data_IF_961351296957
#
_entry.id   IF_961351296957
#
_cell.length_a   1.000
_cell.length_b   1.000
_cell.length_c   1.000
_cell.angle_alpha   90.00
_cell.angle_beta   90.00
_cell.angle_gamma   90.00
#
_symmetry.space_group_name_H-M   'P 1'
#
loop_
_entity.id
_entity.type
_entity.pdbx_description
1 polymer ?
#
# COMPACT_ATOMS: atom_id res chain seq x y z
N UNK A 1 -41.31 -30.53 93.17
CA UNK A 1 -40.45 -30.88 93.96
C UNK A 1 -39.44 -30.96 94.48
N UNK A 2 -38.94 -30.36 95.29
CA UNK A 2 -37.47 -30.56 95.49
C UNK A 2 -36.18 -29.49 94.64
N UNK A 3 -35.38 -28.47 94.61
CA UNK A 3 -34.78 -27.98 96.15
C UNK A 3 -33.33 -27.76 95.87
N UNK A 4 -32.97 -26.86 96.18
CA UNK A 4 -31.51 -26.34 96.16
C UNK A 4 -30.42 -26.57 95.31
N UNK A 5 -29.07 -25.61 95.18
CA UNK A 5 -28.64 -24.94 96.14
C UNK A 5 -26.82 -24.36 95.76
N UNK A 6 -26.27 -23.44 95.68
CA UNK A 6 -24.94 -22.74 96.07
C UNK A 6 -24.31 -23.57 95.03
N UNK A 7 -22.85 -22.64 94.85
CA UNK A 7 -22.04 -21.34 95.37
C UNK A 7 -21.09 -20.73 94.67
N UNK A 8 -20.72 -19.61 94.30
CA UNK A 8 -19.66 -19.06 94.67
C UNK A 8 -18.27 -19.33 93.88
N UNK A 9 -18.07 -18.50 93.43
CA UNK A 9 -16.66 -17.77 93.91
C UNK A 9 -15.34 -17.82 92.58
N UNK A 10 -14.78 -16.57 91.64
CA UNK A 10 -13.62 -15.92 92.11
C UNK A 10 -13.15 -14.65 91.26
N UNK A 11 -12.74 -13.77 91.56
CA UNK A 11 -12.49 -12.35 91.07
C UNK A 11 -11.20 -12.01 90.60
N UNK A 12 -11.65 -11.16 89.56
CA UNK A 12 -10.37 -10.55 89.05
C UNK A 12 -8.99 -11.45 88.12
N UNK A 13 -8.72 -11.08 86.58
CA UNK A 13 -7.38 -10.63 86.22
C UNK A 13 -7.85 -10.64 84.41
N UNK A 14 -7.96 -9.47 83.93
CA UNK A 14 -8.19 -9.46 82.68
C UNK A 14 -8.96 -7.85 82.15
N UNK A 15 -7.87 -7.21 83.05
CA UNK A 15 -7.84 -5.86 82.57
C UNK A 15 -6.32 -5.26 82.15
N UNK A 16 -5.63 -6.10 81.66
CA UNK A 16 -4.05 -5.57 81.16
C UNK A 16 -3.68 -6.36 80.07
N UNK A 17 -4.33 -6.74 78.75
CA UNK A 17 -3.63 -6.77 77.79
C UNK A 17 -4.64 -6.52 76.39
N UNK A 18 -5.55 -5.55 76.43
CA UNK A 18 -6.09 -4.72 75.02
C UNK A 18 -5.40 -3.41 74.62
N UNK A 19 -4.49 -2.82 75.04
CA UNK A 19 -3.96 -1.92 74.32
C UNK A 19 -2.83 -2.15 73.82
N UNK A 20 -2.21 -3.26 72.87
CA UNK A 20 -0.95 -3.83 72.61
C UNK A 20 -1.27 -3.90 71.12
N UNK A 21 -2.60 -4.63 71.00
CA UNK A 21 -2.76 -5.38 69.51
C UNK A 21 -3.71 -4.46 68.50
N UNK A 22 -4.00 -3.09 68.79
CA UNK A 22 -4.49 -2.38 67.68
C UNK A 22 -3.61 -1.37 67.32
N UNK A 23 -2.15 -1.54 67.67
CA UNK A 23 -1.21 -0.20 66.40
C UNK A 23 -0.44 -1.18 65.59
N UNK A 24 -0.81 -2.59 65.47
CA UNK A 24 0.30 -3.40 64.15
C UNK A 24 -0.83 -3.65 63.20
N UNK A 25 -2.21 -3.15 63.26
CA UNK A 25 -2.62 -3.84 61.90
C UNK A 25 -3.36 -2.23 61.40
N UNK A 26 -3.29 -1.76 62.02
CA UNK A 26 -3.44 0.04 61.55
C UNK A 26 -1.88 0.54 60.53
N UNK A 27 -0.92 0.25 60.31
CA UNK A 27 0.38 0.55 60.19
C UNK A 27 0.78 -0.79 58.81
N UNK A 28 0.08 -2.09 58.84
CA UNK A 28 0.13 -2.73 57.50
C UNK A 28 -0.76 -2.65 56.35
N UNK A 29 -2.38 -1.61 56.99
CA UNK A 29 -3.31 -1.58 55.81
C UNK A 29 -2.78 -0.22 55.32
N UNK A 30 -2.13 0.71 55.88
CA UNK A 30 -1.91 1.91 54.91
C UNK A 30 -0.72 1.65 53.61
N UNK A 31 0.24 0.60 54.45
CA UNK A 31 1.35 0.45 53.08
C UNK A 31 0.63 -0.70 51.84
N UNK A 32 -0.40 -1.28 52.12
CA UNK A 32 -1.31 -2.50 50.83
C UNK A 32 -1.55 -1.21 50.17
N UNK A 33 -2.21 0.05 50.58
CA UNK A 33 -3.12 1.06 50.08
C UNK A 33 -2.41 1.77 49.05
N UNK A 34 -1.65 1.52 50.17
CA UNK A 34 -0.12 2.67 48.73
C UNK A 34 0.70 2.17 48.13
N UNK A 35 0.76 0.14 47.95
CA UNK A 35 1.23 0.06 47.02
C UNK A 35 0.31 -0.33 45.42
N UNK A 36 -1.06 -0.53 45.79
CA UNK A 36 -2.06 -0.83 45.13
C UNK A 36 -2.19 0.55 44.63
N UNK A 37 -1.97 1.38 44.60
CA UNK A 37 -2.57 3.13 44.35
C UNK A 37 -1.30 3.19 43.90
N UNK A 38 -0.32 2.88 43.91
CA UNK A 38 0.85 3.24 42.82
C UNK A 38 0.99 1.73 41.55
N UNK A 39 0.65 0.60 42.01
CA UNK A 39 0.27 -0.40 40.65
C UNK A 39 -0.45 0.44 39.48
N UNK A 40 -1.57 1.06 40.18
CA UNK A 40 -2.83 1.70 39.22
C UNK A 40 -2.59 3.03 38.72
N UNK A 41 -1.50 4.01 39.08
CA UNK A 41 -1.52 5.02 38.81
C UNK A 41 -0.25 4.48 37.29
N UNK A 42 0.52 3.48 37.49
CA UNK A 42 1.71 2.93 36.34
C UNK A 42 1.09 2.83 35.47
N UNK A 43 0.24 1.64 35.42
CA UNK A 43 -0.43 1.21 34.66
C UNK A 43 -1.17 2.48 33.21
N UNK A 44 -1.98 3.24 34.01
CA UNK A 44 -2.34 4.70 33.47
C UNK A 44 -1.35 5.22 32.54
N UNK A 45 -0.11 5.52 33.15
CA UNK A 45 1.13 5.73 32.28
C UNK A 45 1.55 5.03 30.97
N UNK A 46 1.32 3.76 30.67
CA UNK A 46 1.86 2.87 29.52
C UNK A 46 0.75 2.99 28.81
N UNK A 47 -0.54 3.25 29.27
CA UNK A 47 -1.41 3.57 28.00
C UNK A 47 -1.33 4.85 27.10
N UNK A 48 -0.58 5.84 27.89
CA UNK A 48 -0.46 7.02 27.35
C UNK A 48 0.70 7.36 26.56
N UNK A 49 1.88 6.36 26.59
CA UNK A 49 3.14 6.49 25.50
C UNK A 49 2.55 5.73 24.15
N UNK A 50 1.40 4.89 24.04
CA UNK A 50 1.26 5.11 22.21
C UNK A 50 0.91 6.13 21.38
N UNK A 51 1.49 6.95 21.47
CA UNK A 51 1.81 7.70 20.54
C UNK A 51 2.32 6.72 19.23
N UNK A 52 1.11 6.18 18.14
CA UNK A 52 1.41 5.63 17.18
C UNK A 52 2.22 6.14 16.34
N UNK A 53 3.36 5.98 15.77
CA UNK A 53 4.17 5.81 14.87
C UNK A 53 3.40 6.15 13.59
N UNK A 54 3.08 7.41 13.60
CA UNK A 54 2.66 8.03 12.00
C UNK A 54 3.53 8.24 11.47
N UNK A 55 4.06 6.76 10.43
CA UNK A 55 5.09 7.29 9.54
C UNK A 55 4.05 8.42 8.56
N UNK A 56 4.70 9.60 8.73
CA UNK A 56 4.53 10.84 7.91
C UNK A 56 5.30 10.47 6.57
N UNK A 57 4.01 10.04 5.85
CA UNK A 57 4.19 10.12 4.02
C UNK A 57 4.21 11.48 3.67
N UNK A 58 5.00 12.16 3.01
CA UNK A 58 5.19 13.57 2.67
C UNK A 58 3.92 13.76 1.75
N UNK A 59 3.17 14.98 2.61
CA UNK A 59 1.77 15.07 1.87
C UNK A 59 2.34 15.82 0.68
N UNK A 60 2.23 15.38 -0.12
CA UNK A 60 1.81 16.24 -1.77
C UNK A 60 0.25 16.28 -1.60
N UNK A 61 -0.15 17.19 -0.83
CA UNK A 61 -1.47 17.81 -0.98
C UNK A 61 -1.33 18.62 -2.34
N UNK A 62 -2.53 18.37 -3.11
CA UNK A 62 -2.44 19.55 -4.44
C UNK A 62 -2.42 20.82 -3.75
N UNK A 63 -1.12 21.52 -4.68
CA UNK A 63 -1.18 23.12 -4.20
C UNK A 63 -2.42 23.01 -5.63
N UNK A 64 -3.14 24.20 -5.29
CA UNK A 64 -4.25 24.62 -6.32
C UNK A 64 -3.32 25.13 -7.37
N UNK A 65 -3.58 24.85 -9.00
CA UNK A 65 -3.20 25.62 -10.02
C UNK A 65 -2.01 24.02 -10.39
N UNK A 66 -1.38 23.31 -9.63
CA UNK A 66 -0.12 22.61 -9.94
C UNK A 66 -1.02 20.95 -10.35
N UNK A 67 0.27 20.15 -10.93
CA UNK A 67 -0.61 18.56 -11.56
C UNK A 67 0.70 17.85 -10.97
N UNK A 68 -0.07 16.40 -10.53
CA UNK A 68 1.21 15.79 -10.05
C UNK A 68 0.63 14.97 -10.48
N UNK A 69 1.87 14.26 -11.33
CA UNK A 69 2.07 13.60 -12.73
C UNK A 69 3.34 12.31 -11.76
N UNK A 70 2.71 10.80 -12.71
CA UNK A 70 3.49 9.78 -12.53
C UNK A 70 3.87 9.05 -14.41
N UNK A 71 4.83 8.43 -14.25
CA UNK A 71 5.39 7.71 -15.51
C UNK A 71 5.93 6.02 -14.76
N UNK A 72 4.31 5.26 -15.28
CA UNK A 72 4.88 4.07 -15.11
C UNK A 72 5.34 3.14 -16.28
N UNK A 73 6.81 3.31 -16.38
CA UNK A 73 7.60 2.90 -17.26
C UNK A 73 7.02 1.04 -17.64
N UNK A 74 6.21 0.29 -18.59
CA UNK A 74 5.85 -0.52 -18.31
C UNK A 74 6.08 -1.28 -20.10
N UNK A 75 7.18 -0.74 -20.71
CA UNK A 75 7.24 -1.32 -22.12
C UNK A 75 8.15 -2.18 -22.04
N UNK A 76 7.94 -3.85 -22.23
CA UNK A 76 8.60 -5.17 -21.75
C UNK A 76 9.64 -5.25 -22.76
N UNK A 77 9.98 -4.70 -23.76
CA UNK A 77 10.76 -4.76 -25.39
C UNK A 77 11.95 -4.58 -24.40
N UNK A 78 12.52 -3.59 -23.34
CA UNK A 78 13.50 -2.95 -22.79
C UNK A 78 13.90 -3.90 -21.66
N UNK A 79 12.82 -5.34 -21.23
CA UNK A 79 13.04 -5.72 -20.37
C UNK A 79 14.77 -6.41 -19.76
N UNK A 80 15.16 -6.81 -21.07
CA UNK A 80 16.97 -7.01 -21.43
C UNK A 80 17.34 -5.95 -21.03
N UNK A 81 17.67 -5.84 -19.54
CA UNK A 81 19.04 -4.85 -18.82
C UNK A 81 19.31 -3.43 -19.39
N UNK A 82 18.97 -2.98 -20.33
CA UNK A 82 19.02 -1.38 -20.85
C UNK A 82 17.56 -0.81 -20.11
N UNK A 83 18.51 -0.23 -19.31
CA UNK A 83 17.61 1.07 -18.60
C UNK A 83 17.37 1.89 -19.17
N UNK A 84 16.51 3.11 -19.31
CA UNK A 84 15.55 4.44 -19.63
C UNK A 84 15.84 5.20 -18.81
N UNK A 85 15.67 6.55 -19.41
CA UNK A 85 15.74 7.90 -18.69
C UNK A 85 14.56 8.73 -18.86
N UNK A 86 13.62 9.77 -18.21
CA UNK A 86 12.85 10.05 -18.40
C UNK A 86 13.12 11.39 -18.60
N UNK A 87 12.47 12.16 -19.59
CA UNK A 87 12.31 13.41 -20.14
C UNK A 87 11.33 13.83 -19.90
N UNK A 88 10.96 15.12 -18.87
CA UNK A 88 9.68 16.14 -20.01
C UNK A 88 10.07 17.77 -19.96
N UNK A 89 9.18 17.58 -21.05
CA UNK A 89 9.82 19.08 -21.69
C UNK A 89 11.70 19.83 -21.72
N UNK A 90 11.95 18.18 -22.27
CA UNK A 90 13.39 18.17 -22.08
C UNK A 90 14.62 18.16 -21.46
N UNK A 91 13.92 18.20 -20.28
CA UNK A 91 14.25 18.08 -19.14
C UNK A 91 14.56 16.49 -18.32
N UNK A 92 15.63 16.38 -17.98
CA UNK A 92 15.29 14.70 -17.21
C UNK A 92 14.92 14.85 -16.16
N UNK A 93 14.35 14.36 -15.42
CA UNK A 93 13.72 13.96 -14.53
C UNK A 93 13.72 12.67 -13.85
N UNK A 94 13.83 11.64 -14.46
CA UNK A 94 14.00 10.38 -13.33
C UNK A 94 16.17 10.21 -14.43
N UNK A 95 16.59 9.06 -12.65
CA UNK A 95 17.60 8.43 -13.12
C UNK A 95 17.29 7.50 -14.06
N UNK A 96 18.38 6.54 -14.16
CA UNK A 96 17.83 5.49 -15.07
C UNK A 96 17.37 4.25 -14.36
N UNK A 97 16.04 4.01 -15.28
CA UNK A 97 14.32 3.06 -14.56
C UNK A 97 14.56 2.05 -15.54
N UNK A 98 14.35 1.04 -14.96
CA UNK A 98 13.66 -0.54 -15.56
C UNK A 98 12.81 -1.23 -15.82
N UNK A 99 12.65 -1.84 -16.47
CA UNK A 99 11.03 -2.29 -16.45
C UNK A 99 10.98 -3.62 -15.72
N UNK A 100 9.95 -3.14 -15.19
CA UNK A 100 8.76 -2.41 -14.91
C UNK A 100 8.68 -1.62 -13.64
N UNK A 101 9.38 0.03 -13.92
CA UNK A 101 8.94 0.85 -12.75
C UNK A 101 8.03 2.15 -12.91
N UNK A 102 7.40 2.16 -12.17
CA UNK A 102 6.77 3.48 -12.00
C UNK A 102 7.84 4.74 -10.86
N UNK A 103 7.63 6.06 -11.61
CA UNK A 103 9.12 7.05 -11.26
C UNK A 103 8.23 8.42 -11.08
N UNK A 104 8.22 9.01 -10.29
CA UNK A 104 8.96 8.86 -8.97
C UNK A 104 7.39 7.80 -8.17
N UNK A 105 8.27 7.32 -6.85
CA UNK A 105 7.55 5.66 -6.15
C UNK A 105 7.96 4.51 -6.52
N UNK A 106 6.53 3.79 -6.73
CA UNK A 106 6.84 2.35 -6.95
C UNK A 106 5.52 2.03 -6.54
N UNK A 107 5.53 0.42 -5.95
CA UNK A 107 4.48 -0.21 -5.93
C UNK A 107 4.96 -1.61 -5.65
N UNK A 108 3.89 -2.27 -5.97
CA UNK A 108 4.10 -3.82 -5.82
C UNK A 108 4.49 -4.73 -7.26
N UNK A 109 5.52 -5.33 -6.77
CA UNK A 109 5.33 -6.41 -7.94
C UNK A 109 6.42 -5.46 -9.50
N UNK A 110 7.15 -4.34 -8.98
CA UNK A 110 7.82 -3.21 -9.53
C UNK A 110 8.90 -2.93 -9.42
N UNK A 111 10.08 -2.65 -10.52
CA UNK A 111 11.73 -1.84 -9.45
C UNK A 111 11.48 -0.63 -9.18
N UNK A 112 10.14 0.44 -8.89
CA UNK A 112 10.64 1.39 -7.86
C UNK A 112 10.59 0.91 -6.46
N UNK A 113 10.47 2.34 -5.96
CA UNK A 113 10.39 2.26 -4.04
C UNK A 113 8.53 1.87 -3.36
N UNK A 114 8.81 1.79 -2.69
CA UNK A 114 7.12 1.50 -1.32
C UNK A 114 6.78 3.08 -1.60
N UNK A 115 6.81 4.08 -2.12
CA UNK A 115 6.05 5.05 -1.94
C UNK A 115 5.27 5.76 -2.97
N UNK A 116 4.25 6.15 -2.06
CA UNK A 116 3.13 7.31 -3.25
C UNK A 116 3.46 8.56 -4.01
N UNK A 117 4.59 8.47 -4.59
CA UNK A 117 5.38 9.67 -4.92
C UNK A 117 4.43 10.42 -6.40
N UNK A 118 4.66 11.38 -6.49
CA UNK A 118 4.42 12.12 -7.91
C UNK A 118 5.50 13.43 -8.30
N UNK A 119 5.19 13.91 -9.04
CA UNK A 119 6.57 14.66 -10.06
C UNK A 119 4.93 15.85 -10.19
N UNK A 120 5.57 16.85 -9.08
CA UNK A 120 5.21 18.62 -9.33
C UNK A 120 5.40 19.15 -11.05
N UNK A 121 4.23 19.14 -11.68
CA UNK A 121 4.61 19.26 -12.95
C UNK A 121 3.20 20.84 -13.42
N UNK A 122 3.61 21.72 -14.48
CA UNK A 122 2.60 22.53 -14.70
C UNK A 122 1.61 22.05 -15.76
N UNK A 123 0.50 22.55 -15.35
CA UNK A 123 -0.77 21.42 -16.11
C UNK A 123 -0.31 22.55 -17.50
N UNK A 124 -0.31 21.85 -18.72
CA UNK A 124 -1.05 21.77 -20.14
C UNK A 124 -0.03 20.65 -20.77
N UNK A 125 -0.07 21.14 -21.91
CA UNK A 125 0.77 20.13 -22.84
C UNK A 125 2.20 20.32 -23.00
N UNK A 126 2.62 18.92 -22.26
CA UNK A 126 3.72 18.31 -22.35
C UNK A 126 4.18 17.55 -23.21
N UNK A 127 5.59 17.73 -23.21
CA UNK A 127 6.18 16.34 -24.24
C UNK A 127 6.96 15.56 -23.10
N UNK A 128 6.68 13.98 -23.35
CA UNK A 128 7.38 13.01 -22.87
C UNK A 128 8.67 12.17 -23.41
N UNK A 129 9.60 12.45 -23.13
CA UNK A 129 10.78 11.49 -24.31
C UNK A 129 11.28 10.09 -22.95
N UNK A 130 11.65 9.30 -23.78
CA UNK A 130 12.46 8.29 -23.52
C UNK A 130 13.69 8.22 -24.08
N UNK A 131 14.95 7.64 -23.08
CA UNK A 131 16.00 7.63 -23.67
C UNK A 131 16.58 6.78 -23.19
N UNK A 132 17.82 6.12 -23.97
CA UNK A 132 18.64 5.14 -23.42
C UNK A 132 19.88 5.99 -23.27
N UNK A 133 20.19 6.10 -22.70
CA UNK A 133 21.82 6.70 -22.13
C UNK A 133 22.59 5.35 -23.25
N UNK A 134 23.98 6.42 -23.84
CA UNK A 134 24.30 6.05 -24.50
C UNK A 134 26.22 5.62 -23.94
N UNK A 135 26.66 5.31 -23.56
CA UNK A 135 27.87 5.32 -22.32
C UNK A 135 29.15 5.11 -23.56
N UNK A 136 29.90 6.34 -22.93
CA UNK A 136 31.21 6.56 -24.01
C UNK A 136 31.04 7.03 -24.98
N UNK A 137 29.76 8.16 -25.20
CA UNK A 137 29.44 8.75 -26.55
C UNK A 137 29.45 9.83 -26.04
N UNK A 138 29.32 11.48 -26.76
CA UNK A 138 29.31 12.76 -26.48
C UNK A 138 28.11 12.80 -26.91
N UNK A 139 27.77 12.27 -27.47
CA UNK A 139 25.99 12.24 -27.67
C UNK A 139 25.13 11.80 -26.40
N UNK A 140 24.93 12.68 -25.39
CA UNK A 140 24.36 12.11 -24.27
C UNK A 140 23.01 10.92 -24.25
N UNK A 141 22.58 11.13 -25.14
CA UNK A 141 21.10 10.06 -25.41
C UNK A 141 20.72 9.78 -26.77
N UNK A 142 20.36 8.09 -26.77
CA UNK A 142 19.03 7.98 -28.08
C UNK A 142 17.75 8.11 -27.54
N UNK A 143 17.34 9.05 -28.24
CA UNK A 143 15.59 9.13 -28.27
C UNK A 143 15.05 7.49 -28.74
N UNK A 144 14.18 6.93 -27.78
CA UNK A 144 13.24 5.97 -28.06
C UNK A 144 12.08 5.91 -28.39
N UNK A 145 11.24 6.80 -27.61
CA UNK A 145 10.19 7.33 -27.50
C UNK A 145 10.00 8.85 -27.74
N UNK A 146 9.17 9.52 -28.00
CA UNK A 146 8.51 10.64 -27.79
C UNK A 146 7.44 11.41 -28.38
N UNK A 147 6.37 11.83 -27.11
CA UNK A 147 4.83 11.93 -27.23
C UNK A 147 4.94 13.55 -26.74
N UNK A 148 3.56 13.85 -26.91
CA UNK A 148 2.62 15.33 -26.32
C UNK A 148 1.85 14.17 -25.60
N UNK A 149 1.19 15.20 -24.32
CA UNK A 149 -0.01 14.79 -23.58
C UNK A 149 -0.34 15.87 -22.69
N UNK A 150 -1.45 16.23 -22.46
CA UNK A 150 -2.45 17.06 -21.56
C UNK A 150 -2.19 16.94 -20.26
N UNK A 151 -1.83 17.70 -19.68
CA UNK A 151 -1.80 17.65 -18.24
C UNK A 151 -3.02 18.53 -17.19
N UNK A 152 -3.62 17.70 -16.68
CA UNK A 152 -4.64 18.71 -16.07
C UNK A 152 -4.87 19.01 -14.57
N UNK A 153 -5.04 20.33 -14.48
CA UNK A 153 -4.59 21.18 -13.32
C UNK A 153 -5.78 20.15 -11.89
N UNK A 154 -4.92 20.45 -11.01
CA UNK A 154 -5.32 19.76 -9.35
C UNK A 154 -5.56 18.13 -9.66
N UNK A 155 -5.00 17.72 -10.39
CA UNK A 155 -4.98 15.86 -10.49
C UNK A 155 -3.32 15.32 -9.95
N UNK A 156 -3.71 14.12 -9.62
CA UNK A 156 -2.60 12.90 -9.77
C UNK A 156 -3.01 12.15 -11.11
N UNK A 157 -2.20 12.06 -12.08
CA UNK A 157 -2.28 11.54 -13.09
C UNK A 157 -0.69 10.71 -13.03
N UNK A 158 -1.21 9.49 -14.12
CA UNK A 158 -0.26 8.34 -14.24
C UNK A 158 -0.29 8.26 -15.59
N UNK A 159 1.00 8.73 -16.29
CA UNK A 159 1.01 8.04 -17.86
C UNK A 159 1.94 6.45 -17.92
N UNK A 160 1.06 5.64 -18.06
CA UNK A 160 1.37 4.31 -18.67
C UNK A 160 1.81 4.19 -19.66
N UNK A 161 3.37 3.87 -19.62
CA UNK A 161 4.22 3.36 -20.87
C UNK A 161 4.12 2.00 -21.14
N UNK A 162 3.91 1.77 -22.56
CA UNK A 162 4.26 0.18 -22.67
C UNK A 162 3.91 -0.11 -24.59
N UNK A 163 3.76 -1.09 -24.43
CA UNK A 163 4.25 -2.12 -25.68
C UNK A 163 5.59 -2.63 -26.54
N UNK A 164 6.06 -2.97 -27.54
CA UNK A 164 6.93 -2.82 -28.17
C UNK A 164 7.70 -1.53 -28.87
N UNK A 165 9.54 -1.73 -28.73
CA UNK A 165 10.25 -0.52 -29.12
C UNK A 165 9.84 0.22 -29.94
N UNK A 166 9.10 -0.68 -31.25
CA UNK A 166 8.76 0.18 -32.64
C UNK A 166 7.26 1.24 -32.55
N UNK A 167 6.90 0.67 -31.56
CA UNK A 167 5.56 0.99 -31.12
C UNK A 167 4.87 1.12 -29.76
N UNK A 168 5.95 2.29 -29.05
CA UNK A 168 5.69 2.59 -27.82
C UNK A 168 4.49 3.21 -27.52
N UNK A 169 3.31 3.31 -27.01
CA UNK A 169 2.30 3.69 -26.76
C UNK A 169 2.12 3.93 -25.23
N UNK A 170 1.02 4.80 -24.76
CA UNK A 170 1.48 5.40 -23.68
C UNK A 170 -0.25 5.42 -23.72
N UNK A 171 -1.45 5.26 -21.95
CA UNK A 171 -2.64 5.97 -21.76
C UNK A 171 -2.11 6.33 -20.45
N UNK A 172 -3.21 7.82 -20.66
CA UNK A 172 -3.10 8.70 -18.97
C UNK A 172 -4.53 8.13 -18.42
N UNK A 173 -4.21 7.69 -16.99
CA UNK A 173 -5.15 7.83 -15.82
C UNK A 173 -4.92 8.83 -14.84
N UNK A 174 -6.22 9.08 -14.48
CA UNK A 174 -6.66 10.02 -13.05
C UNK A 174 -6.61 9.14 -12.24
N UNK A 175 -5.59 9.32 -11.50
CA UNK A 175 -5.24 8.74 -10.12
C UNK A 175 -6.35 8.93 -9.24
N UNK A 176 -7.02 8.11 -8.15
CA UNK A 176 -8.02 8.85 -7.35
C UNK A 176 -7.34 9.65 -6.16
N UNK A 177 -8.31 10.68 -5.56
CA UNK A 177 -7.19 11.77 -4.98
C UNK A 177 -7.56 11.20 -3.33
N UNK A 178 -9.37 10.51 -3.64
CA UNK A 178 -9.62 9.95 -2.15
C UNK A 178 -8.89 8.95 -1.44
N UNK A 179 -8.78 9.08 -0.32
CA UNK A 179 -8.20 7.83 0.48
C UNK A 179 -9.78 6.86 1.19
N UNK A 180 -9.81 5.95 0.93
CA UNK A 180 -11.01 5.22 1.00
C UNK A 180 -11.06 4.99 3.09
N UNK A 181 -12.45 4.94 3.43
CA UNK A 181 -13.00 5.09 4.51
C UNK A 181 -11.92 3.70 5.53
N UNK A 182 -11.87 3.67 6.77
CA UNK A 182 -11.06 2.80 7.06
C UNK A 182 -11.71 1.27 7.04
N UNK A 183 -10.83 0.11 6.90
CA UNK A 183 -11.09 -1.03 6.50
C UNK A 183 -10.81 -1.17 4.77
N UNK A 184 -10.29 -0.63 4.32
CA UNK A 184 -10.76 -0.46 2.91
C UNK A 184 -9.15 -0.26 2.10
N UNK A 185 -8.91 -0.96 0.73
CA UNK A 185 -8.04 -0.41 -0.05
C UNK A 185 -8.69 -0.13 -1.39
N UNK A 186 -8.50 1.35 -2.32
CA UNK A 186 -9.45 1.29 -3.77
C UNK A 186 -8.24 1.03 -4.66
N UNK A 187 -8.77 0.29 -5.74
CA UNK A 187 -8.60 0.03 -7.26
C UNK A 187 -9.06 -0.03 -8.11
N UNK A 188 -7.88 0.42 -8.77
CA UNK A 188 -8.09 0.31 -10.54
C UNK A 188 -7.54 -0.69 -11.43
N UNK A 189 -8.10 -1.16 -12.32
CA UNK A 189 -7.20 -2.04 -13.01
C UNK A 189 -7.09 -1.32 -14.71
N UNK A 190 -5.90 -1.32 -15.25
CA UNK A 190 -5.16 -1.06 -16.54
C UNK A 190 -4.90 -2.11 -17.13
N UNK A 191 -5.01 -1.99 -18.65
CA UNK A 191 -4.74 -3.07 -19.40
C UNK A 191 -3.53 -2.96 -20.31
N UNK A 192 -1.97 -3.07 -20.27
CA UNK A 192 -1.09 -2.90 -20.96
C UNK A 192 -0.43 -3.81 -21.42
N UNK A 193 -1.41 -4.92 -21.84
CA UNK A 193 -0.85 -6.09 -22.55
C UNK A 193 -1.44 -5.64 -24.33
N UNK A 194 -0.15 -5.52 -24.57
CA UNK A 194 -0.83 -5.48 -26.35
C UNK A 194 -1.20 -6.60 -27.54
N UNK A 195 -2.11 -6.82 -28.01
CA UNK A 195 -2.69 -7.10 -28.73
C UNK A 195 -4.00 -8.24 -28.13
N UNK A 196 -4.01 -8.18 -26.90
CA UNK A 196 -4.99 -8.56 -25.65
C UNK A 196 -6.67 -8.20 -26.63
N UNK A 197 -7.44 -9.40 -26.54
CA UNK A 197 -8.94 -8.96 -27.11
C UNK A 197 -9.77 -8.85 -25.64
N UNK A 198 -9.10 -8.01 -24.54
CA UNK A 198 -9.45 -7.61 -23.20
C UNK A 198 -9.17 -9.18 -22.58
N UNK A 199 -8.98 -8.36 -21.23
CA UNK A 199 -8.44 -8.98 -19.99
C UNK A 199 -9.48 -8.72 -18.50
N UNK A 200 -9.77 -10.19 -17.98
CA UNK A 200 -10.40 -10.47 -16.88
C UNK A 200 -9.23 -10.01 -15.83
N UNK A 201 -9.51 -9.57 -14.79
CA UNK A 201 -9.05 -9.25 -13.23
C UNK A 201 -9.78 -9.96 -12.53
N UNK A 202 -9.07 -10.78 -11.68
CA UNK A 202 -9.49 -11.98 -10.69
C UNK A 202 -8.91 -11.57 -9.33
N UNK A 203 -9.46 -11.70 -7.98
CA UNK A 203 -8.76 -11.88 -7.31
C UNK A 203 -9.38 -13.18 -5.83
N UNK A 204 -8.24 -13.93 -5.84
CA UNK A 204 -8.13 -15.36 -5.39
C UNK A 204 -7.91 -16.47 -6.96
N UNK A 205 -6.91 -17.44 -6.77
CA UNK A 205 -7.29 -18.13 -8.11
C UNK A 205 -8.29 -19.69 -8.02
N UNK A 206 -8.77 -19.94 -7.03
CA UNK A 206 -9.46 -20.64 -6.53
C UNK A 206 -10.58 -20.79 -7.42
N UNK A 207 -11.18 -21.64 -8.68
CA UNK A 207 -12.47 -21.40 -9.95
C UNK A 207 -13.52 -21.35 -8.64
N UNK A 208 -13.81 -21.43 -7.67
CA UNK A 208 -15.26 -21.71 -6.77
C UNK A 208 -14.72 -20.67 -6.30
N UNK A 209 -13.99 -19.62 -5.82
CA UNK A 209 -14.03 -18.42 -4.86
C UNK A 209 -13.12 -17.47 -5.69
N UNK A 210 -13.07 -17.55 -6.44
CA UNK A 210 -12.38 -16.16 -7.57
C UNK A 210 -13.52 -15.34 -7.63
N UNK A 211 -13.21 -13.97 -7.34
CA UNK A 211 -13.96 -13.02 -7.68
C UNK A 211 -13.53 -12.24 -8.61
N UNK A 212 -14.41 -12.15 -9.69
CA UNK A 212 -13.94 -10.91 -10.67
C UNK A 212 -14.23 -9.62 -10.09
N UNK A 213 -12.90 -8.84 -10.82
CA UNK A 213 -12.38 -7.86 -9.83
C UNK A 213 -13.20 -6.57 -11.48
N UNK A 214 -12.66 -7.02 -12.47
CA UNK A 214 -12.90 -6.10 -13.88
C UNK A 214 -12.97 -7.05 -15.21
N UNK A 215 -14.14 -6.44 -16.14
CA UNK A 215 -13.98 -7.64 -17.05
C UNK A 215 -13.28 -7.05 -18.39
N UNK A 216 -13.39 -7.63 -19.06
CA UNK A 216 -13.37 -7.45 -20.63
C UNK A 216 -12.43 -5.98 -21.03
N UNK A 217 -11.28 -5.90 -20.01
CA UNK A 217 -10.61 -4.57 -20.14
C UNK A 217 -9.56 -4.37 -21.38
N UNK A 218 -9.69 -4.22 -22.57
CA UNK A 218 -9.54 -3.85 -23.73
C UNK A 218 -7.90 -3.42 -23.42
N UNK A 219 -7.05 -3.42 -24.55
CA UNK A 219 -5.78 -2.99 -24.54
C UNK A 219 -5.85 -1.29 -24.18
N UNK A 220 -4.93 -1.11 -23.66
CA UNK A 220 -5.09 0.56 -23.12
C UNK A 220 -6.34 1.44 -22.58
N UNK A 221 -7.05 0.53 -22.22
CA UNK A 221 -8.23 1.00 -20.87
C UNK A 221 -8.38 0.66 -19.99
N UNK A 222 -9.19 1.50 -19.07
CA UNK A 222 -9.07 1.12 -17.61
C UNK A 222 -10.30 0.63 -17.48
N UNK A 223 -10.60 -0.08 -15.93
CA UNK A 223 -11.91 -0.29 -14.89
C UNK A 223 -12.34 1.06 -14.57
N UNK A 224 -13.48 0.85 -14.06
CA UNK A 224 -14.36 1.16 -12.70
C UNK A 224 -13.14 1.42 -11.38
N UNK A 225 -13.22 1.74 -10.64
CA UNK A 225 -12.52 2.02 -9.44
C UNK A 225 -13.65 0.63 -8.88
N UNK A 226 -13.10 -0.10 -8.13
CA UNK A 226 -13.65 -1.09 -6.52
C UNK A 226 -13.13 -1.40 -5.70
N UNK A 227 -13.63 -1.37 -4.41
CA UNK A 227 -12.33 -1.54 -2.97
C UNK A 227 -12.58 -2.79 -2.77
N UNK A 228 -11.75 -3.24 -1.96
CA UNK A 228 -11.15 -4.47 -1.23
C UNK A 228 -10.85 -4.59 0.22
N UNK A 229 -11.10 -4.90 1.43
CA UNK A 229 -10.94 -4.95 2.75
C UNK A 229 -9.88 -5.15 2.92
N UNK A 230 -8.93 -4.66 3.41
CA UNK A 230 -7.59 -3.86 3.68
C UNK A 230 -7.18 -5.54 4.51
N UNK A 231 -6.01 -5.84 4.56
CA UNK A 231 -5.42 -6.82 5.26
C UNK A 231 -5.50 -8.16 4.66
N UNK A 232 -6.34 -8.72 3.26
CA UNK A 232 -6.69 -9.48 2.52
C UNK A 232 -5.73 -9.99 1.37
N UNK A 233 -5.20 -11.14 2.20
CA UNK A 233 -4.26 -11.77 1.68
C UNK A 233 -4.52 -12.60 0.79
N UNK A 234 -5.19 -12.34 -0.79
CA UNK A 234 -5.47 -13.78 -1.48
C UNK A 234 -4.51 -13.43 -3.06
N UNK A 235 -4.29 -14.54 -3.64
CA UNK A 235 -3.54 -14.64 -5.26
C UNK A 235 -4.39 -13.43 -5.82
N UNK A 236 -3.77 -12.49 -7.19
CA UNK A 236 -4.11 -12.19 -7.95
C UNK A 236 -4.64 -13.07 -9.46
N UNK A 237 -5.23 -13.34 -10.04
CA UNK A 237 -5.23 -13.72 -11.43
C UNK A 237 -5.74 -12.67 -12.85
N UNK A 238 -5.11 -13.10 -13.69
CA UNK A 238 -5.28 -12.25 -15.06
C UNK A 238 -5.57 -13.26 -16.07
N UNK A 239 -6.90 -13.10 -16.88
CA UNK A 239 -7.01 -14.05 -18.00
C UNK A 239 -7.56 -13.48 -19.19
N UNK A 240 -7.20 -14.13 -20.09
CA UNK A 240 -8.11 -13.54 -21.66
C UNK A 240 -9.31 -14.00 -21.41
N UNK A 241 -10.17 -12.53 -21.58
CA UNK A 241 -11.63 -12.53 -21.42
C UNK A 241 -12.63 -13.59 -22.31
N UNK A 242 -13.37 -14.16 -21.44
CA UNK A 242 -14.20 -15.36 -21.89
C UNK A 242 -13.23 -16.65 -22.20
N UNK A 243 -12.14 -16.67 -21.64
CA UNK A 243 -11.24 -17.64 -21.48
C UNK A 243 -10.70 -18.44 -19.79
N UNK A 244 -10.83 -19.41 -20.05
CA UNK A 244 -10.25 -20.19 -18.88
C UNK A 244 -8.25 -20.29 -18.19
N UNK A 245 -7.92 -19.90 -19.56
CA UNK A 245 -6.17 -20.10 -18.93
C UNK A 245 -5.97 -18.85 -18.20
N UNK A 246 -5.84 -19.02 -17.11
CA UNK A 246 -4.66 -17.95 -15.84
C UNK A 246 -3.60 -17.63 -17.33
N UNK A 247 -3.44 -16.51 -17.43
CA UNK A 247 -2.13 -15.92 -18.24
C UNK A 247 -0.50 -15.40 -16.84
N UNK A 248 -1.43 -14.67 -15.87
CA UNK A 248 -0.49 -14.91 -14.54
C UNK A 248 -1.24 -14.92 -13.57
N UNK A 249 -0.08 -14.99 -12.58
CA UNK A 249 -0.60 -15.31 -11.29
C UNK A 249 0.49 -13.86 -9.99
N UNK A 250 -0.38 -13.51 -9.24
CA UNK A 250 0.66 -12.47 -8.46
C UNK A 250 0.04 -12.93 -6.78
N UNK A 251 1.37 -13.84 -5.89
CA UNK A 251 0.59 -14.11 -4.57
C UNK A 251 1.27 -13.25 -3.96
N UNK A 252 2.42 -12.36 -4.07
CA UNK A 252 3.06 -12.12 -2.92
C UNK A 252 2.23 -10.28 -2.69
N UNK A 253 1.50 -9.63 -3.14
CA UNK A 253 0.50 -8.36 -2.76
C UNK A 253 0.22 -9.39 -1.29
N UNK A 254 1.07 -9.38 0.17
CA UNK A 254 0.84 -10.19 1.26
C UNK A 254 -0.07 -8.72 2.49
N UNK A 255 -1.35 -9.20 2.33
CA UNK A 255 -2.27 -8.07 3.37
C UNK A 255 -1.85 -6.37 3.01
N UNK A 256 -2.73 -6.07 1.88
CA UNK A 256 -2.38 -4.39 1.79
C UNK A 256 -2.86 -3.40 2.95
N UNK A 257 -2.15 -2.68 3.49
CA UNK A 257 -2.42 -1.75 4.20
C UNK A 257 -3.09 -1.27 4.12
N UNK A 258 -4.02 -0.48 5.35
CA UNK A 258 -5.16 -0.04 5.27
C UNK A 258 -5.16 1.27 4.48
N UNK A 259 -6.39 2.36 4.15
CA UNK A 259 -6.69 3.19 3.01
C UNK A 259 -5.78 3.34 2.16
N UNK A 260 -5.04 2.17 1.63
CA UNK A 260 -4.42 2.62 0.25
C UNK A 260 -4.86 2.56 -1.08
N UNK A 261 -4.47 3.19 -2.10
CA UNK A 261 -4.94 3.15 -3.31
C UNK A 261 -4.04 2.88 -4.20
N UNK A 262 -4.39 1.77 -5.58
CA UNK A 262 -3.48 1.16 -5.93
C UNK A 262 -3.64 1.53 -7.54
N UNK A 263 -3.02 1.21 -8.19
CA UNK A 263 -3.64 0.95 -9.71
C UNK A 263 -3.24 -0.08 -10.32
N UNK A 264 -4.03 -1.60 -10.32
CA UNK A 264 -3.59 -2.77 -10.84
C UNK A 264 -2.80 -2.78 -12.33
N UNK A 265 -2.19 -3.24 -12.87
CA UNK A 265 -1.88 -3.49 -14.49
C UNK A 265 -1.34 -4.27 -14.57
N UNK A 266 -1.96 -5.24 -15.90
CA UNK A 266 -1.80 -6.30 -16.33
C UNK A 266 -0.33 -5.78 -17.48
N UNK A 267 1.22 -6.04 -17.58
CA UNK A 267 2.18 -6.07 -18.72
C UNK A 267 2.73 -7.35 -19.19
N UNK A 268 2.94 -6.77 -20.05
CA UNK A 268 3.62 -7.95 -20.76
C UNK A 268 3.40 -8.74 -22.01
N UNK A 269 3.71 -9.53 -22.72
CA UNK A 269 3.16 -10.52 -24.06
C UNK A 269 2.72 -11.74 -24.05
N UNK A 270 2.10 -11.96 -24.37
CA UNK A 270 1.40 -12.93 -24.80
C UNK A 270 1.96 -14.42 -25.37
N UNK A 271 2.05 -15.36 -24.64
CA UNK A 271 2.68 -16.49 -25.64
C UNK A 271 3.78 -16.46 -25.03
N UNK A 272 4.37 -15.65 -24.18
CA UNK A 272 5.96 -15.65 -23.60
C UNK A 272 5.89 -17.08 -21.91
N UNK A 273 7.07 -18.09 -21.89
CA UNK A 273 7.57 -18.57 -20.75
C UNK A 273 7.27 -17.74 -19.75
N UNK A 274 6.85 -18.25 -18.63
CA UNK A 274 6.35 -17.89 -17.51
C UNK A 274 7.77 -17.25 -16.77
N UNK A 275 9.16 -17.98 -17.40
CA UNK A 275 10.34 -17.31 -16.78
C UNK A 275 10.75 -16.41 -17.64
N UNK A 276 11.00 -15.88 -18.62
CA UNK A 276 10.83 -14.70 -18.99
C UNK A 276 9.95 -13.25 -18.64
N UNK A 277 11.08 -12.60 -18.28
CA UNK A 277 10.75 -11.16 -17.72
C UNK A 277 9.44 -10.51 -18.47
N UNK A 278 9.41 -10.32 -19.85
CA UNK A 278 8.58 -9.97 -20.78
C UNK A 278 7.41 -10.81 -20.71
N UNK A 279 6.93 -11.84 -20.03
CA UNK A 279 6.01 -12.65 -20.01
C UNK A 279 4.55 -12.00 -19.20
N UNK A 280 3.29 -12.66 -19.00
CA UNK A 280 2.15 -11.49 -18.68
C UNK A 280 2.94 -11.54 -17.27
N UNK A 281 2.69 -10.32 -16.63
CA UNK A 281 2.96 -10.18 -14.64
C UNK A 281 1.27 -9.22 -14.84
N UNK A 282 1.42 -9.32 -13.19
CA UNK A 282 0.47 -8.27 -12.64
C UNK A 282 1.33 -7.74 -11.84
N UNK A 283 1.19 -5.97 -12.08
CA UNK A 283 2.09 -5.17 -11.01
C UNK A 283 0.81 -4.16 -10.45
N UNK A 284 1.54 -3.34 -9.59
CA UNK A 284 0.58 -2.50 -8.72
C UNK A 284 1.64 -0.69 -8.87
N UNK A 285 0.86 -0.08 -9.03
CA UNK A 285 1.18 1.39 -8.97
C UNK A 285 0.47 1.80 -7.68
N UNK A 286 1.46 2.41 -7.00
CA UNK A 286 1.25 3.06 -5.26
C UNK A 286 0.49 4.32 -5.46
N UNK A 287 -0.36 4.70 -5.24
CA UNK A 287 -1.38 6.41 -5.42
C UNK A 287 -0.87 6.67 -4.63
N UNK A 288 -1.50 6.65 -3.16
CA UNK A 288 -1.61 6.89 -1.93
C UNK A 288 -1.75 6.14 -1.02
#
# INVERSE_FOLDING_TARGET
MTIKRKRCGLVLLLYLNRKFLNSRIYFRMKKRYLIIGFFSILTLIVEMSCTKNELRSSPFDLVSGSALLKINYSCPYMASSQGVMVKINGMVYSSLITYSTPYPGGGLNTGGNSYADYLRVTPGIDTLSLLLPIPGTSIPDKVLYTTTFEVQSDRYQTIHVTDTATNIKYVMTNDLETRPDSGYVLYRFVNLIPNSQGIDLYFDTAKINRKLLASNIGYLQQSDTFRLPAGTSLPWAIQMSGKDSVLATYSTASSVANQRVFTVYARGYLGLKSTDTRSNKISFVYNK
#
